data_IF_164356546865
#
_entry.id   IF_164356546865
#
_cell.length_a   1.000
_cell.length_b   1.000
_cell.length_c   1.000
_cell.angle_alpha   90.00
_cell.angle_beta   90.00
_cell.angle_gamma   90.00
#
_symmetry.space_group_name_H-M   'P 1'
#
loop_
_entity.id
_entity.type
_entity.pdbx_description
1 polymer ?
#
# COMPACT_ATOMS: atom_id res chain seq x y z
N UNK A 1 -30.03 5.88 -22.01
CA UNK A 1 -29.54 4.63 -22.86
C UNK A 1 -28.67 4.31 -22.84
N UNK A 2 -28.15 3.25 -22.28
CA UNK A 2 -26.25 2.81 -22.28
C UNK A 2 -26.01 2.27 -23.84
N UNK A 3 -25.43 2.90 -24.68
CA UNK A 3 -24.88 2.08 -25.60
C UNK A 3 -24.08 0.85 -25.87
N UNK A 4 -25.14 0.00 -26.37
CA UNK A 4 -24.70 -1.26 -26.17
C UNK A 4 -23.17 -1.56 -27.05
N UNK A 5 -22.73 -1.41 -27.73
CA UNK A 5 -21.43 -1.31 -28.20
C UNK A 5 -20.51 -0.98 -27.05
N UNK A 6 -20.77 -0.09 -26.02
CA UNK A 6 -19.97 0.50 -24.60
C UNK A 6 -19.76 -0.48 -23.62
N UNK A 7 -20.78 -1.36 -23.51
CA UNK A 7 -21.18 -2.40 -22.54
C UNK A 7 -20.42 -3.22 -23.45
N UNK A 8 -20.68 -3.79 -24.38
CA UNK A 8 -19.58 -5.11 -24.73
C UNK A 8 -17.88 -4.65 -25.22
N UNK A 9 -17.88 -3.56 -25.47
CA UNK A 9 -16.21 -3.11 -25.06
C UNK A 9 -15.79 -3.20 -23.65
N UNK A 10 -16.43 -2.74 -22.80
CA UNK A 10 -16.29 -2.99 -21.43
C UNK A 10 -16.42 -4.69 -20.53
N UNK A 11 -17.33 -5.21 -21.09
CA UNK A 11 -17.30 -6.20 -20.92
C UNK A 11 -15.88 -7.36 -21.30
N UNK A 12 -15.58 -7.31 -22.53
CA UNK A 12 -14.20 -7.35 -22.97
C UNK A 12 -12.83 -6.61 -22.08
N UNK A 13 -12.81 -6.01 -22.05
CA UNK A 13 -11.98 -5.43 -21.00
C UNK A 13 -11.90 -5.59 -19.93
N UNK A 14 -13.13 -5.40 -19.08
CA UNK A 14 -13.25 -6.38 -17.98
C UNK A 14 -12.78 -8.13 -18.07
N UNK A 15 -13.14 -9.28 -18.91
CA UNK A 15 -12.78 -10.47 -19.25
C UNK A 15 -11.17 -10.41 -19.30
N UNK A 16 -10.51 -9.68 -19.64
CA UNK A 16 -9.24 -9.46 -20.00
C UNK A 16 -8.38 -9.40 -19.06
N UNK A 17 -8.75 -8.08 -17.98
CA UNK A 17 -8.18 -8.05 -16.67
C UNK A 17 -8.80 -9.05 -15.62
N UNK A 18 -9.48 -9.91 -16.08
CA UNK A 18 -9.88 -11.28 -14.60
C UNK A 18 -8.84 -11.91 -15.22
N UNK A 19 -8.61 -12.36 -16.55
CA UNK A 19 -7.78 -13.36 -17.28
C UNK A 19 -6.31 -12.80 -17.02
N UNK A 20 -6.05 -11.77 -17.00
CA UNK A 20 -4.74 -11.35 -16.56
C UNK A 20 -4.21 -11.77 -14.57
N UNK A 21 -5.51 -11.25 -14.25
CA UNK A 21 -5.08 -11.26 -12.45
C UNK A 21 -5.05 -12.39 -12.57
N UNK A 22 -6.04 -13.45 -12.92
CA UNK A 22 -5.78 -14.62 -12.64
C UNK A 22 -4.49 -16.01 -12.89
N UNK A 23 -4.14 -15.58 -14.28
CA UNK A 23 -2.57 -15.69 -14.51
C UNK A 23 -1.26 -15.00 -13.46
N UNK A 24 -1.49 -14.07 -12.83
CA UNK A 24 -0.90 -12.83 -12.26
C UNK A 24 -0.77 -13.83 -10.62
N UNK A 25 -1.84 -14.41 -10.69
CA UNK A 25 -2.12 -15.27 -9.16
C UNK A 25 -1.31 -16.55 -9.36
N UNK A 26 -1.18 -17.06 -10.57
CA UNK A 26 -0.81 -18.52 -10.46
C UNK A 26 0.80 -19.23 -10.70
N UNK A 27 1.88 -18.07 -9.73
CA UNK A 27 3.12 -18.22 -9.06
C UNK A 27 3.66 -16.80 -8.77
N UNK A 28 3.82 -17.04 -7.70
CA UNK A 28 4.79 -16.03 -6.68
C UNK A 28 5.89 -14.79 -7.08
N UNK A 29 5.27 -14.03 -8.78
CA UNK A 29 5.73 -12.93 -9.55
C UNK A 29 4.87 -11.44 -8.66
N UNK A 30 6.02 -10.99 -7.94
CA UNK A 30 5.30 -9.83 -7.69
C UNK A 30 5.25 -8.51 -8.59
N UNK A 31 4.08 -8.59 -9.09
CA UNK A 31 4.09 -7.20 -9.83
C UNK A 31 4.34 -6.30 -10.29
N UNK A 32 5.36 -5.62 -11.49
CA UNK A 32 5.55 -4.79 -11.43
C UNK A 32 5.58 -3.44 -10.56
N UNK A 33 6.23 -2.94 -10.09
CA UNK A 33 6.04 -2.10 -9.33
C UNK A 33 5.21 -2.15 -7.90
N UNK A 34 4.81 -3.08 -7.27
CA UNK A 34 4.67 -4.05 -6.28
C UNK A 34 5.61 -4.79 -5.36
N UNK A 35 6.17 -3.79 -4.08
CA UNK A 35 6.54 -4.53 -2.88
C UNK A 35 5.91 -5.17 -1.95
N UNK A 36 6.91 -5.77 -0.79
CA UNK A 36 6.28 -6.62 0.16
C UNK A 36 5.88 -5.50 1.11
N UNK A 37 4.49 -5.16 1.68
CA UNK A 37 4.65 -4.63 2.54
C UNK A 37 5.49 -4.11 4.05
N UNK A 38 6.02 -5.50 4.31
CA UNK A 38 6.65 -5.78 4.88
C UNK A 38 7.65 -4.65 5.11
N UNK A 39 8.37 -5.43 3.87
CA UNK A 39 10.07 -4.53 3.37
C UNK A 39 9.53 -2.74 3.23
N UNK A 40 8.47 -2.43 2.68
CA UNK A 40 8.51 -0.87 2.46
C UNK A 40 8.07 -0.48 4.41
N UNK A 41 7.89 -1.14 4.95
CA UNK A 41 7.28 -0.77 6.70
C UNK A 41 8.90 -0.97 6.77
N UNK A 42 10.01 -1.79 6.97
CA UNK A 42 11.00 -1.63 7.58
C UNK A 42 11.80 -0.73 6.90
N UNK A 43 11.90 0.09 5.29
CA UNK A 43 12.25 1.02 5.12
C UNK A 43 12.03 2.07 5.40
N UNK A 44 10.62 2.32 6.03
CA UNK A 44 10.17 4.01 6.18
C UNK A 44 10.45 3.45 8.09
N UNK A 45 10.50 2.57 8.77
CA UNK A 45 10.79 2.60 10.15
C UNK A 45 9.65 2.17 10.80
N UNK A 46 8.12 1.77 10.27
CA UNK A 46 7.17 1.65 10.45
C UNK A 46 6.75 0.10 10.54
N UNK A 47 5.71 -0.06 11.54
CA UNK A 47 5.54 -1.46 11.87
C UNK A 47 4.58 -1.74 10.79
N UNK A 48 4.32 -3.37 10.38
CA UNK A 48 3.24 -3.86 9.63
C UNK A 48 2.53 -3.32 9.29
N UNK A 49 1.77 -3.44 10.79
CA UNK A 49 0.55 -3.13 11.25
C UNK A 49 0.01 -1.47 10.71
N UNK A 50 1.20 -0.88 11.29
CA UNK A 50 0.73 0.78 10.69
C UNK A 50 1.44 1.11 9.32
N UNK A 51 2.01 0.29 8.41
CA UNK A 51 1.94 0.13 7.16
C UNK A 51 0.85 0.19 6.41
N UNK A 52 -0.14 -1.18 7.22
CA UNK A 52 -1.45 -1.64 6.47
C UNK A 52 -2.41 -0.42 6.69
N UNK A 53 -2.28 0.34 7.64
CA UNK A 53 -3.30 1.34 8.33
C UNK A 53 -3.15 2.76 7.35
N UNK A 54 -1.84 3.00 7.51
CA UNK A 54 -1.36 4.30 6.16
C UNK A 54 -1.11 4.10 5.16
N UNK A 55 -1.34 2.23 4.21
CA UNK A 55 -1.65 2.48 3.08
C UNK A 55 -2.97 2.32 2.75
N UNK A 56 -3.95 1.77 3.83
CA UNK A 56 -5.25 1.89 3.46
C UNK A 56 -5.84 3.89 3.37
N UNK A 57 -4.87 4.05 4.53
CA UNK A 57 -5.61 5.79 4.67
C UNK A 57 -5.52 6.76 3.68
N UNK A 58 -4.25 6.25 2.87
CA UNK A 58 -3.63 6.96 1.93
C UNK A 58 -4.03 6.86 0.74
N UNK A 59 -4.80 5.81 0.20
CA UNK A 59 -4.96 5.51 -0.88
C UNK A 59 -4.26 4.53 -1.47
N UNK A 60 -3.18 3.75 -1.01
CA UNK A 60 -2.30 2.68 -1.51
C UNK A 60 -2.62 1.66 -1.93
N UNK A 61 -2.85 0.92 -3.00
CA UNK A 61 -3.32 -0.22 -3.56
C UNK A 61 -2.31 -1.18 -2.40
N UNK A 62 -2.95 -1.96 -2.25
CA UNK A 62 -2.73 -3.25 -1.73
C UNK A 62 -3.35 -4.33 -1.93
N UNK A 63 -2.58 -5.29 -2.23
CA UNK A 63 -3.24 -7.07 -2.13
C UNK A 63 -2.87 -8.03 -1.50
N UNK A 64 -3.27 -8.42 -1.39
CA UNK A 64 -2.99 -9.71 0.12
C UNK A 64 -2.20 -10.85 -1.09
N UNK A 65 -1.06 -11.48 -0.45
CA UNK A 65 -0.16 -12.28 -1.41
C UNK A 65 0.20 -13.47 0.15
N UNK A 66 -0.48 -14.31 -0.15
CA UNK A 66 -0.66 -15.71 0.77
C UNK A 66 -1.24 -14.81 2.43
N UNK A 67 0.27 -15.00 3.67
CA UNK A 67 -0.46 -14.56 4.76
C UNK A 67 0.39 -13.15 4.78
N UNK A 68 1.35 -12.38 3.76
CA UNK A 68 1.28 -11.30 3.41
C UNK A 68 0.23 -10.18 3.03
N UNK A 69 0.99 -8.79 2.62
CA UNK A 69 0.54 -7.86 1.55
C UNK A 69 1.57 -7.72 0.59
N UNK A 70 1.62 -7.14 -0.81
CA UNK A 70 2.18 -6.14 -1.17
C UNK A 70 1.71 -4.94 -2.07
N UNK A 71 2.20 -3.79 -1.87
CA UNK A 71 2.31 -2.73 -2.03
C UNK A 71 2.08 -1.86 -3.48
N UNK A 72 1.39 -0.74 -3.63
CA UNK A 72 2.76 0.20 -4.55
C UNK A 72 3.83 0.63 -4.05
N UNK A 73 4.83 0.41 -4.89
CA UNK A 73 6.18 0.22 -4.01
C UNK A 73 6.03 2.53 -4.11
N UNK A 74 6.24 3.34 -5.10
CA UNK A 74 6.47 4.74 -5.22
C UNK A 74 4.98 5.10 -4.44
N UNK A 75 4.12 4.48 -4.73
CA UNK A 75 2.93 5.73 -4.26
C UNK A 75 3.17 5.42 -2.28
N UNK A 76 3.29 4.19 -1.93
CA UNK A 76 3.63 4.28 -0.43
C UNK A 76 4.77 4.84 0.00
N UNK A 77 6.09 5.22 -0.86
CA UNK A 77 6.98 5.79 -0.04
C UNK A 77 6.54 7.09 0.08
N UNK A 78 6.12 7.83 -1.50
CA UNK A 78 5.83 8.68 -1.44
C UNK A 78 4.75 9.16 -0.03
N UNK A 79 3.66 8.90 -0.04
CA UNK A 79 2.76 9.05 0.94
C UNK A 79 3.27 8.68 2.81
N UNK A 80 4.09 7.76 2.71
CA UNK A 80 4.74 7.71 3.87
C UNK A 80 5.72 8.66 4.80
N UNK A 81 6.28 9.20 3.54
CA UNK A 81 7.38 10.44 3.49
C UNK A 81 6.48 11.86 3.58
N UNK A 82 5.88 11.92 3.10
CA UNK A 82 4.36 13.08 3.33
C UNK A 82 3.58 13.00 4.71
N UNK A 83 3.63 12.00 5.32
CA UNK A 83 3.49 11.46 6.41
C UNK A 83 4.04 11.21 8.10
N UNK A 84 5.23 11.62 7.47
CA UNK A 84 6.46 11.16 8.40
C UNK A 84 7.13 13.03 8.45
N UNK A 85 6.93 13.62 7.32
CA UNK A 85 7.06 14.81 7.37
C UNK A 85 5.84 15.79 7.95
N UNK A 86 5.14 15.34 8.24
CA UNK A 86 3.66 15.94 8.89
C UNK A 86 3.54 15.39 10.36
N UNK A 87 4.12 14.77 10.37
CA UNK A 87 3.90 14.50 11.94
C UNK A 87 4.39 14.94 13.00
N UNK A 88 3.58 15.54 13.93
CA UNK A 88 4.27 16.46 15.34
C UNK A 88 4.30 15.51 16.27
N UNK A 89 5.82 15.94 16.87
CA UNK A 89 5.68 14.99 17.92
C UNK A 89 5.27 16.05 18.94
N UNK A 90 5.06 14.56 20.52
CA UNK A 90 4.97 14.94 21.74
C UNK A 90 6.08 14.81 22.16
N UNK A 91 6.38 15.94 23.38
CA UNK A 91 7.92 15.97 24.07
C UNK A 91 8.11 14.73 24.30
N UNK A 92 9.33 13.42 24.49
CA UNK A 92 9.36 12.56 25.40
C UNK A 92 8.55 11.58 25.02
N UNK A 93 7.50 11.75 23.91
CA UNK A 93 6.52 10.10 23.62
C UNK A 93 6.99 9.11 22.26
N UNK A 94 7.10 8.02 22.90
CA UNK A 94 7.27 6.80 22.03
C UNK A 94 6.36 7.03 21.14
N UNK A 95 5.11 7.96 20.47
CA UNK A 95 4.49 8.06 19.72
C UNK A 95 4.47 9.30 18.90
N UNK A 96 4.26 9.25 17.76
CA UNK A 96 4.00 10.43 17.06
C UNK A 96 2.87 10.70 16.17
N UNK A 97 1.86 11.93 15.93
CA UNK A 97 0.70 11.96 15.68
C UNK A 97 0.38 12.66 14.67
N UNK A 98 -0.36 12.36 13.54
CA UNK A 98 -0.68 12.74 12.07
C UNK A 98 -1.99 13.06 12.16
N UNK A 99 -2.87 14.35 11.76
CA UNK A 99 -4.10 14.89 11.69
C UNK A 99 -4.88 13.85 10.83
N UNK A 100 -4.45 13.44 10.10
CA UNK A 100 -5.06 12.28 9.24
C UNK A 100 -4.98 11.28 9.56
N UNK A 101 -3.91 10.47 10.24
CA UNK A 101 -3.49 9.29 10.31
C UNK A 101 -3.98 8.75 12.27
N UNK A 102 -3.68 9.64 12.72
CA UNK A 102 -3.86 9.24 14.28
C UNK A 102 -2.49 9.14 14.76
N UNK A 103 -2.23 8.33 15.74
CA UNK A 103 -1.12 7.91 16.35
C UNK A 103 -0.56 6.88 16.41
N UNK A 104 1.10 6.76 15.77
CA UNK A 104 1.74 6.19 15.48
C UNK A 104 3.37 5.79 16.20
N UNK A 105 3.55 4.53 16.43
CA UNK A 105 4.75 4.63 16.50
C UNK A 105 5.88 4.60 15.73
N UNK A 106 6.98 5.45 15.98
CA UNK A 106 8.31 5.37 15.31
C UNK A 106 8.98 3.95 15.89
N UNK A 107 8.89 2.98 15.00
CA UNK A 107 9.86 2.06 15.79
C UNK A 107 11.67 2.31 14.85
N UNK A 108 12.76 2.73 15.81
CA UNK A 108 13.84 2.79 15.33
C UNK A 108 14.70 2.07 14.16
N UNK A 109 14.28 2.59 13.02
CA UNK A 109 15.03 1.85 11.98
C UNK A 109 16.02 1.03 12.48
N UNK A 110 16.36 -0.27 12.37
CA UNK A 110 17.86 -0.65 12.29
C UNK A 110 19.02 -0.09 11.67
N UNK A 111 19.95 0.71 12.61
CA UNK A 111 20.79 0.98 12.27
C UNK A 111 21.87 0.10 11.34
N UNK A 112 21.93 0.43 9.99
CA UNK A 112 22.56 -0.54 8.90
C UNK A 112 24.37 0.15 9.13
#
# INVERSE_FOLDING_TARGET
MMDQMKYRELEKRVEALELALVTMQRKGDVPDGMAPLTTLAAEMGLSTSKAEELARNCGVMIVRQGNGYLAHAGKFREAASLVIRGAKRKYGSKYWYHPTLGKFIMIKAAQA
#
